data_IF_974107799965
#
_entry.id   IF_974107799965
#
_cell.length_a   1.000
_cell.length_b   1.000
_cell.length_c   1.000
_cell.angle_alpha   90.00
_cell.angle_beta   90.00
_cell.angle_gamma   90.00
#
_symmetry.space_group_name_H-M   'P 1'
#
loop_
_entity.id
_entity.type
_entity.pdbx_description
1 polymer ?
#
# COMPACT_ATOMS: atom_id res chain seq x y z
N UNK A 1 32.64 35.26 -34.78
CA UNK A 1 32.42 36.89 -35.01
C UNK A 1 32.01 36.90 -33.57
N UNK A 2 32.63 37.18 -32.40
CA UNK A 2 33.37 38.52 -32.16
C UNK A 2 32.42 38.99 -30.70
N UNK A 3 33.01 39.76 -29.53
CA UNK A 3 34.60 39.96 -28.94
C UNK A 3 34.36 39.72 -27.48
N UNK A 4 35.54 39.05 -26.85
CA UNK A 4 35.50 39.12 -25.37
C UNK A 4 36.23 40.39 -24.92
N UNK A 5 35.49 40.97 -23.59
CA UNK A 5 36.28 41.99 -22.96
C UNK A 5 36.02 41.66 -21.19
N UNK A 6 37.26 41.79 -20.71
CA UNK A 6 37.17 41.96 -19.14
C UNK A 6 37.48 40.97 -18.34
N UNK A 7 38.61 40.68 -17.94
CA UNK A 7 39.31 40.10 -16.54
C UNK A 7 39.37 40.91 -15.64
N UNK A 8 38.65 40.91 -14.39
CA UNK A 8 39.73 40.90 -13.13
C UNK A 8 38.61 40.05 -12.00
N UNK A 9 39.43 39.36 -11.25
CA UNK A 9 40.25 39.04 -10.22
C UNK A 9 39.23 38.27 -9.09
N UNK A 10 40.10 37.19 -8.65
CA UNK A 10 39.97 36.79 -7.37
C UNK A 10 38.30 36.77 -6.64
N UNK A 11 38.19 34.94 -6.11
CA UNK A 11 37.17 34.77 -5.09
C UNK A 11 36.37 33.89 -5.08
N UNK A 12 36.84 32.86 -4.43
CA UNK A 12 35.78 31.35 -4.20
C UNK A 12 34.81 31.44 -2.94
N UNK A 13 33.91 31.53 -3.81
CA UNK A 13 32.48 31.60 -2.97
C UNK A 13 32.16 29.89 -2.24
N UNK A 14 31.87 29.89 -1.15
CA UNK A 14 31.32 28.57 -0.33
C UNK A 14 29.87 28.94 -0.52
N UNK A 15 29.02 27.23 -0.73
CA UNK A 15 27.67 27.50 -0.89
C UNK A 15 27.14 26.84 -0.01
N UNK A 16 26.93 28.71 1.11
CA UNK A 16 25.57 28.40 2.11
C UNK A 16 24.36 29.77 2.15
N UNK A 17 23.66 29.61 1.89
CA UNK A 17 22.37 30.84 1.79
C UNK A 17 22.42 31.37 0.36
N UNK A 18 21.44 31.47 -0.45
CA UNK A 18 20.44 32.73 -0.91
C UNK A 18 18.97 32.63 -0.85
N UNK A 19 18.60 33.41 0.77
CA UNK A 19 17.14 34.21 0.58
C UNK A 19 17.32 35.55 -0.41
N UNK A 20 16.56 35.08 -1.38
CA UNK A 20 16.05 36.61 -1.93
C UNK A 20 14.57 36.65 -2.21
N UNK A 21 14.06 38.28 -1.40
CA UNK A 21 12.78 38.60 -1.77
C UNK A 21 12.32 39.36 -3.53
N UNK A 22 11.38 39.13 -3.90
CA UNK A 22 10.57 39.76 -4.76
C UNK A 22 11.26 41.39 -5.56
N UNK A 23 11.13 41.15 -7.09
CA UNK A 23 11.10 42.00 -7.40
C UNK A 23 9.83 41.80 -8.72
N UNK A 24 8.80 42.86 -9.00
CA UNK A 24 7.61 42.74 -9.59
C UNK A 24 7.67 43.61 -11.17
N UNK A 25 6.72 42.78 -12.26
CA UNK A 25 6.88 44.07 -13.51
C UNK A 25 5.44 43.51 -13.85
N UNK A 26 4.56 44.30 -14.93
CA UNK A 26 3.32 43.84 -14.71
C UNK A 26 2.56 43.28 -15.95
N UNK A 27 1.76 43.08 -15.46
CA UNK A 27 0.70 42.07 -16.47
C UNK A 27 0.17 42.92 -17.65
N UNK A 28 -0.18 41.81 -18.86
CA UNK A 28 -1.58 42.23 -19.82
C UNK A 28 -2.38 41.57 -19.54
N UNK A 29 -3.81 41.60 -18.94
CA UNK A 29 -4.94 41.04 -18.89
C UNK A 29 -5.23 40.37 -20.51
N UNK A 30 -6.32 39.42 -20.47
CA UNK A 30 -7.35 38.81 -19.90
C UNK A 30 -7.31 37.35 -20.74
N UNK A 31 -7.77 36.56 -19.94
CA UNK A 31 -8.40 35.07 -20.08
C UNK A 31 -8.74 34.47 -18.62
N UNK A 32 -10.26 34.41 -19.06
CA UNK A 32 -10.74 33.88 -17.22
C UNK A 32 -10.67 32.07 -17.69
N UNK A 33 -9.89 32.13 -16.76
CA UNK A 33 -9.51 30.60 -16.40
C UNK A 33 -10.41 29.86 -15.20
N UNK A 34 -10.89 28.75 -14.91
CA UNK A 34 -12.06 27.97 -14.05
C UNK A 34 -10.76 28.07 -12.60
N UNK A 35 -11.91 27.97 -11.57
CA UNK A 35 -10.54 27.73 -10.16
C UNK A 35 -10.08 26.73 -10.25
N UNK A 36 -9.14 26.22 -9.18
CA UNK A 36 -8.34 25.05 -9.53
C UNK A 36 -9.45 24.04 -8.47
N UNK A 37 -9.31 22.73 -9.00
CA UNK A 37 -10.50 21.90 -8.29
C UNK A 37 -9.66 21.50 -6.42
N UNK A 38 -10.66 21.79 -5.71
CA UNK A 38 -10.89 21.54 -4.58
C UNK A 38 -10.12 20.19 -4.23
N UNK A 39 -9.43 20.11 -3.38
CA UNK A 39 -8.79 18.30 -3.04
C UNK A 39 -9.97 17.29 -2.95
N UNK A 40 -9.92 16.52 -3.41
CA UNK A 40 -11.14 15.28 -3.03
C UNK A 40 -10.92 14.51 -2.44
N UNK A 41 -11.48 14.47 -1.25
CA UNK A 41 -11.66 13.49 -0.14
C UNK A 41 -11.64 12.07 -0.77
N UNK A 42 -10.21 11.57 -0.95
CA UNK A 42 -10.06 9.87 -0.90
C UNK A 42 -9.99 8.91 0.12
N UNK A 43 -10.71 8.95 1.11
CA UNK A 43 -10.92 7.76 2.06
C UNK A 43 -12.18 7.99 2.54
N UNK A 44 -13.15 7.17 2.67
CA UNK A 44 -14.01 7.01 3.76
C UNK A 44 -13.79 6.38 4.96
N UNK A 45 -13.64 7.02 5.56
CA UNK A 45 -13.27 6.30 6.70
C UNK A 45 -14.36 4.97 7.14
N UNK A 46 -13.71 3.76 7.39
CA UNK A 46 -14.33 2.33 7.52
C UNK A 46 -14.97 2.07 8.78
N UNK A 47 -16.07 2.43 8.96
CA UNK A 47 -16.30 1.81 10.70
C UNK A 47 -15.63 0.96 11.32
N UNK A 48 -14.89 1.30 12.42
CA UNK A 48 -14.20 -0.09 13.40
C UNK A 48 -15.23 -1.11 13.88
N UNK A 49 -15.75 -1.83 13.50
CA UNK A 49 -15.81 -3.15 14.22
C UNK A 49 -14.47 -3.55 14.98
N UNK A 50 -14.39 -3.60 16.17
CA UNK A 50 -13.50 -4.34 17.37
C UNK A 50 -13.87 -5.00 17.62
N UNK A 51 -13.49 -6.51 16.95
CA UNK A 51 -13.87 -7.93 17.60
C UNK A 51 -13.18 -7.65 19.59
N UNK A 52 -14.26 -7.50 20.51
CA UNK A 52 -13.55 -8.22 21.95
C UNK A 52 -13.06 -9.27 21.72
N UNK A 53 -12.05 -10.02 22.26
CA UNK A 53 -12.04 -11.47 22.52
C UNK A 53 -12.55 -11.76 23.77
N UNK A 54 -13.07 -13.38 23.43
CA UNK A 54 -14.32 -13.70 23.72
C UNK A 54 -14.93 -14.05 25.09
N UNK A 55 -16.13 -14.06 25.11
CA UNK A 55 -16.72 -14.78 26.34
C UNK A 55 -17.36 -16.37 25.57
N UNK A 56 -17.32 -17.52 25.99
CA UNK A 56 -18.27 -18.83 25.48
C UNK A 56 -19.49 -18.63 25.71
N UNK A 57 -20.54 -18.56 24.96
CA UNK A 57 -21.26 -18.84 24.71
C UNK A 57 -22.42 -19.70 23.38
N UNK A 58 -22.42 -21.00 23.46
CA UNK A 58 -22.68 -22.08 22.61
C UNK A 58 -24.20 -21.67 22.40
N UNK A 59 -24.39 -21.05 20.92
CA UNK A 59 -25.43 -21.38 20.39
C UNK A 59 -25.72 -21.61 18.83
N UNK A 60 -26.23 -22.63 17.98
CA UNK A 60 -27.21 -22.48 17.04
C UNK A 60 -25.98 -22.03 15.84
N UNK A 61 -25.60 -23.07 14.92
CA UNK A 61 -25.44 -22.62 13.73
C UNK A 61 -26.61 -23.02 12.69
N UNK A 62 -26.49 -21.72 11.68
CA UNK A 62 -26.91 -21.63 10.43
C UNK A 62 -26.51 -22.63 9.82
N UNK A 63 -27.15 -23.67 8.47
CA UNK A 63 -26.54 -24.41 7.85
C UNK A 63 -25.72 -23.68 6.66
N UNK A 64 -24.72 -23.80 5.94
CA UNK A 64 -24.65 -23.16 4.73
C UNK A 64 -25.72 -23.26 3.74
N UNK A 65 -26.43 -22.51 3.08
CA UNK A 65 -27.39 -22.99 1.72
C UNK A 65 -25.75 -22.74 0.61
N UNK A 66 -25.81 -23.32 -0.59
CA UNK A 66 -25.35 -23.16 -1.70
C UNK A 66 -25.29 -22.56 -2.18
N UNK A 67 -24.37 -21.10 -2.52
CA UNK A 67 -24.93 -20.11 -3.56
C UNK A 67 -23.79 -20.46 -4.58
N UNK A 68 -24.65 -20.38 -5.97
CA UNK A 68 -24.14 -20.98 -6.97
C UNK A 68 -23.40 -19.97 -7.65
N UNK A 69 -22.42 -20.27 -7.87
CA UNK A 69 -21.38 -18.97 -8.26
C UNK A 69 -20.17 -18.02 -7.56
N UNK A 70 -18.83 -18.94 -7.50
CA UNK A 70 -17.95 -17.76 -7.47
C UNK A 70 -17.41 -18.46 -6.00
N UNK A 71 -17.54 -19.67 -5.33
CA UNK A 71 -16.38 -20.13 -4.14
C UNK A 71 -15.59 -20.21 -4.96
N UNK A 72 -14.08 -19.48 -4.85
CA UNK A 72 -12.72 -20.15 -4.94
C UNK A 72 -12.77 -21.37 -3.63
N UNK A 73 -12.06 -22.48 -4.49
CA UNK A 73 -12.14 -23.59 -3.54
C UNK A 73 -11.11 -23.23 -2.35
N UNK A 74 -11.38 -22.56 -0.77
CA UNK A 74 -10.60 -22.63 0.46
C UNK A 74 -9.63 -24.05 0.09
N UNK A 75 -8.58 -24.80 -1.29
CA UNK A 75 -7.93 -25.51 -1.10
C UNK A 75 -6.73 -25.33 -0.04
N UNK A 76 -6.34 -26.16 0.45
CA UNK A 76 -5.29 -26.26 1.92
C UNK A 76 -4.05 -26.00 1.06
N UNK A 77 -3.80 -26.13 -0.02
CA UNK A 77 -2.94 -25.75 -0.86
C UNK A 77 -2.54 -25.15 -1.84
N UNK A 78 -1.50 -23.94 -1.30
CA UNK A 78 -1.13 -23.10 -2.47
C UNK A 78 -2.01 -22.66 -3.66
N UNK A 79 -2.62 -21.16 -3.59
CA UNK A 79 -3.40 -20.71 -4.18
C UNK A 79 -2.94 -20.44 -5.74
N UNK A 80 -1.08 -20.77 -6.31
CA UNK A 80 -0.73 -20.61 -7.02
C UNK A 80 -1.29 -22.21 -8.32
N UNK A 81 -1.89 -22.91 -7.63
CA UNK A 81 -2.19 -24.17 -8.23
C UNK A 81 -3.55 -23.79 -8.89
N UNK A 82 -4.74 -23.15 -7.76
CA UNK A 82 -5.95 -22.94 -8.41
C UNK A 82 -5.71 -21.61 -9.49
N UNK A 83 -4.78 -20.71 -9.29
CA UNK A 83 -5.19 -19.71 -10.40
C UNK A 83 -4.23 -19.67 -11.55
N UNK A 84 -3.20 -20.52 -11.89
CA UNK A 84 -2.64 -20.86 -13.03
C UNK A 84 -1.80 -19.35 -12.85
N UNK A 85 -0.56 -19.36 -13.27
CA UNK A 85 0.27 -18.87 -13.79
C UNK A 85 -0.03 -17.24 -14.85
N UNK A 86 -1.27 -17.68 -15.81
CA UNK A 86 -1.82 -16.28 -16.87
C UNK A 86 -2.51 -15.71 -16.41
N UNK A 87 -3.71 -15.85 -14.82
CA UNK A 87 -4.81 -15.31 -14.55
C UNK A 87 -4.08 -14.04 -13.26
N UNK A 88 -2.71 -13.68 -13.23
CA UNK A 88 -2.58 -12.91 -12.00
C UNK A 88 -2.00 -11.95 -12.74
N UNK A 89 -2.47 -10.99 -12.77
CA UNK A 89 -2.35 -9.50 -13.49
C UNK A 89 -1.39 -9.11 -12.48
N UNK A 90 -0.71 -9.46 -11.05
CA UNK A 90 0.28 -9.23 -10.39
C UNK A 90 1.69 -8.29 -10.51
N UNK A 91 1.28 -6.87 -9.92
CA UNK A 91 2.31 -5.70 -10.73
C UNK A 91 3.42 -5.67 -9.62
N UNK A 92 4.65 -6.48 -10.10
CA UNK A 92 5.82 -7.21 -8.81
C UNK A 92 6.26 -5.49 -9.24
N UNK A 93 6.61 -4.74 -10.07
CA UNK A 93 6.80 -3.64 -10.43
C UNK A 93 5.89 -2.41 -8.97
N UNK A 94 5.21 -2.15 -8.65
CA UNK A 94 4.28 -1.27 -8.27
C UNK A 94 4.77 -2.25 -6.75
N UNK A 95 4.50 -3.29 -6.65
CA UNK A 95 5.17 -4.32 -5.39
C UNK A 95 6.40 -3.59 -5.07
N UNK A 96 7.73 -3.61 -5.44
CA UNK A 96 9.61 -3.57 -5.55
C UNK A 96 9.04 -1.45 -5.11
N UNK A 97 8.23 -0.50 -5.81
CA UNK A 97 8.01 0.39 -5.28
C UNK A 97 7.53 0.93 -3.87
N UNK A 98 6.37 0.11 -3.48
CA UNK A 98 5.92 0.43 -2.52
C UNK A 98 6.96 -0.29 -1.39
N UNK A 99 7.77 -0.99 -1.47
CA UNK A 99 8.31 -1.57 -0.49
C UNK A 99 9.57 -0.81 -0.02
N UNK A 100 10.06 0.37 -1.05
CA UNK A 100 11.11 0.65 -1.20
C UNK A 100 10.64 2.40 -0.47
N UNK A 101 9.21 2.75 -0.68
CA UNK A 101 8.58 3.90 -0.22
C UNK A 101 8.73 3.56 1.25
N UNK A 102 7.77 2.23 1.68
CA UNK A 102 7.81 1.87 3.21
C UNK A 102 9.04 2.11 3.66
N UNK A 103 10.25 1.86 3.10
CA UNK A 103 11.48 1.85 3.81
C UNK A 103 12.22 3.33 3.58
N UNK A 104 11.87 4.11 3.32
CA UNK A 104 12.16 5.31 3.05
C UNK A 104 11.76 6.08 4.38
N UNK A 105 9.54 6.11 4.59
CA UNK A 105 9.49 6.39 5.09
C UNK A 105 9.74 6.31 6.96
N UNK A 106 10.34 4.94 6.94
CA UNK A 106 10.69 3.58 8.44
C UNK A 106 12.15 4.57 8.43
N UNK A 107 13.05 4.58 7.66
CA UNK A 107 14.01 5.11 7.80
C UNK A 107 14.36 6.63 8.44
N UNK A 108 13.34 7.54 7.99
CA UNK A 108 13.23 8.75 8.19
C UNK A 108 12.36 8.71 9.74
N UNK A 109 11.73 7.69 10.15
CA UNK A 109 11.68 8.19 11.74
C UNK A 109 11.85 6.81 12.47
N UNK A 110 13.56 6.46 12.14
CA UNK A 110 14.12 5.82 12.75
C UNK A 110 14.25 4.35 13.02
N UNK A 111 13.26 3.80 11.94
CA UNK A 111 13.43 2.09 12.16
C UNK A 111 14.41 1.12 11.36
N UNK A 112 14.55 0.26 11.25
CA UNK A 112 15.31 -0.48 10.40
C UNK A 112 14.55 -0.69 9.38
N UNK A 113 14.82 -0.74 7.95
CA UNK A 113 14.38 -1.70 6.65
C UNK A 113 13.89 -2.30 7.27
N UNK A 114 12.63 -2.68 6.30
CA UNK A 114 12.16 -4.72 6.17
C UNK A 114 12.87 -5.32 5.09
N UNK A 115 12.89 -6.08 5.12
CA UNK A 115 13.15 -7.29 4.74
C UNK A 115 12.27 -7.76 3.81
N UNK A 116 12.20 -8.04 2.38
CA UNK A 116 11.18 -9.17 1.62
C UNK A 116 10.73 -10.19 1.69
N UNK A 117 10.23 -10.75 2.71
CA UNK A 117 9.81 -12.40 2.68
C UNK A 117 8.32 -12.90 1.36
N UNK A 118 9.69 -13.77 0.67
CA UNK A 118 8.56 -14.26 -0.26
C UNK A 118 7.01 -15.23 0.41
N UNK A 119 7.18 -15.32 1.28
CA UNK A 119 5.86 -15.73 2.01
C UNK A 119 4.65 -15.02 2.30
N UNK A 120 5.07 -13.68 2.99
CA UNK A 120 4.43 -12.72 3.31
C UNK A 120 4.07 -12.20 1.88
N UNK A 121 5.12 -12.21 0.52
CA UNK A 121 4.47 -11.81 -0.70
C UNK A 121 3.40 -12.37 -1.23
N UNK A 122 3.77 -13.88 -1.06
CA UNK A 122 2.49 -14.85 -1.60
C UNK A 122 1.25 -14.75 -0.99
N UNK A 123 1.21 -14.64 0.86
CA UNK A 123 0.09 -14.25 1.55
C UNK A 123 -0.74 -12.96 0.79
N UNK A 124 0.20 -12.08 0.45
CA UNK A 124 -0.08 -10.42 0.44
C UNK A 124 -1.08 -10.96 -1.61
N UNK A 125 0.17 -11.55 -2.61
CA UNK A 125 -0.26 -11.57 -3.86
C UNK A 125 -1.76 -12.09 -4.21
N UNK A 126 -2.20 -13.50 -3.13
CA UNK A 126 -3.17 -14.07 -3.39
C UNK A 126 -4.40 -13.36 -2.72
N UNK A 127 -4.61 -12.56 -1.47
CA UNK A 127 -5.32 -11.91 -0.98
C UNK A 127 -5.64 -10.63 -1.85
N UNK A 128 -4.95 -10.08 -2.63
CA UNK A 128 -5.19 -8.83 -3.74
C UNK A 128 -5.95 -9.72 -4.89
N UNK A 129 -6.04 -10.74 -4.89
CA UNK A 129 -5.85 -11.49 -5.98
C UNK A 129 -7.38 -11.67 -5.55
N UNK A 130 -7.82 -12.53 -4.60
CA UNK A 130 -8.79 -12.78 -3.55
C UNK A 130 -9.95 -11.25 -3.60
N UNK A 131 -9.67 -10.15 -3.26
CA UNK A 131 -10.11 -9.07 -3.06
C UNK A 131 -10.72 -9.01 -4.13
N UNK A 132 -9.78 -8.81 -5.31
CA UNK A 132 -10.18 -8.14 -7.17
C UNK A 132 -11.27 -8.94 -7.70
N UNK A 133 -10.89 -10.57 -7.41
CA UNK A 133 -12.02 -11.29 -8.43
C UNK A 133 -13.55 -11.36 -7.51
N UNK A 134 -13.35 -11.04 -6.07
CA UNK A 134 -14.95 -11.35 -5.34
C UNK A 134 -15.32 -9.65 -5.31
N UNK A 135 -14.86 -8.54 -5.72
CA UNK A 135 -14.99 -7.40 -5.73
C UNK A 135 -15.17 -6.82 -3.86
N UNK A 136 -14.51 -7.60 -3.38
CA UNK A 136 -14.69 -7.27 -1.98
C UNK A 136 -13.49 -6.76 -1.31
N UNK A 137 -13.63 -6.09 -0.39
CA UNK A 137 -12.95 -4.79 -0.01
C UNK A 137 -12.79 -5.40 1.43
N UNK A 138 -12.38 -6.31 2.02
CA UNK A 138 -12.24 -7.09 3.12
C UNK A 138 -10.59 -7.80 3.93
N UNK A 139 -10.35 -7.68 5.29
CA UNK A 139 -9.42 -8.27 5.80
C UNK A 139 -9.02 -9.64 5.68
N UNK A 140 -10.45 -10.16 5.79
CA UNK A 140 -10.72 -11.99 6.04
C UNK A 140 -11.02 -12.11 4.37
N UNK A 141 -10.33 -13.44 4.04
CA UNK A 141 -10.69 -13.98 2.94
C UNK A 141 -12.36 -14.52 2.73
N UNK A 142 -12.43 -14.60 1.24
CA UNK A 142 -13.76 -15.03 1.29
C UNK A 142 -14.26 -16.60 2.01
N UNK A 143 -13.36 -17.30 2.52
CA UNK A 143 -13.19 -18.73 3.08
C UNK A 143 -13.58 -18.36 4.61
N UNK A 144 -13.23 -16.90 5.03
CA UNK A 144 -13.82 -17.07 6.57
C UNK A 144 -11.86 -16.46 6.96
N UNK A 145 -10.77 -16.47 6.43
CA UNK A 145 -9.34 -16.93 6.56
C UNK A 145 -8.77 -15.35 7.46
N UNK A 146 -8.28 -15.16 8.42
CA UNK A 146 -8.13 -13.79 8.83
C UNK A 146 -6.41 -13.69 8.24
N UNK A 147 -5.58 -12.69 7.98
CA UNK A 147 -4.29 -12.38 7.45
C UNK A 147 -3.23 -13.14 8.10
N UNK A 148 -3.37 -13.59 9.26
CA UNK A 148 -2.51 -14.64 10.03
C UNK A 148 -2.62 -15.94 9.75
N UNK A 149 -3.90 -16.23 9.62
CA UNK A 149 -4.45 -17.58 8.56
C UNK A 149 -3.29 -17.64 7.31
N UNK A 150 -3.75 -16.84 6.64
CA UNK A 150 -2.99 -16.88 4.96
C UNK A 150 -1.47 -16.66 5.38
N UNK A 151 -1.26 -15.44 6.05
CA UNK A 151 0.52 -16.10 6.22
C UNK A 151 1.10 -17.24 6.58
N UNK A 152 0.15 -18.08 7.37
CA UNK A 152 0.32 -19.16 8.12
C UNK A 152 0.45 -20.38 6.97
N UNK A 153 -0.34 -19.85 6.24
CA UNK A 153 -0.40 -20.84 4.95
C UNK A 153 0.75 -20.68 4.05
N UNK A 154 0.97 -19.28 4.01
CA UNK A 154 2.25 -19.37 2.88
C UNK A 154 3.44 -20.06 3.52
N UNK A 155 3.85 -20.11 4.89
CA UNK A 155 4.54 -20.54 5.42
C UNK A 155 5.23 -20.01 6.53
N UNK A 156 4.61 -18.73 6.60
CA UNK A 156 4.78 -17.51 7.98
C UNK A 156 4.09 -17.23 9.10
N UNK A 157 4.73 -17.65 9.69
CA UNK A 157 3.63 -18.14 11.13
C UNK A 157 4.37 -16.88 12.35
N UNK A 158 4.46 -15.88 12.03
CA UNK A 158 5.46 -14.48 12.68
C UNK A 158 4.90 -13.13 12.14
N UNK A 159 3.54 -13.41 11.63
CA UNK A 159 2.87 -12.65 11.54
C UNK A 159 2.55 -11.39 12.02
N UNK A 160 2.46 -9.84 11.71
CA UNK A 160 2.44 -9.06 12.66
C UNK A 160 1.44 -8.21 12.11
N UNK A 161 1.13 -7.89 10.94
CA UNK A 161 -0.14 -6.65 10.81
C UNK A 161 -0.54 -7.20 8.91
N UNK A 162 -1.31 -6.69 9.04
CA UNK A 162 -1.77 -6.12 7.20
C UNK A 162 -2.06 -4.92 7.40
N UNK A 163 -1.89 -4.39 6.04
CA UNK A 163 -2.76 -2.64 5.16
C UNK A 163 -3.22 -3.93 3.99
N UNK A 164 -4.23 -2.80 3.95
CA UNK A 164 -4.94 -3.05 2.76
C UNK A 164 -5.07 -2.08 1.90
N UNK A 165 -5.19 -1.69 0.96
CA UNK A 165 -6.04 -0.68 -0.30
C UNK A 165 -6.30 -0.71 -1.42
N UNK A 166 -6.95 0.22 -1.91
CA UNK A 166 -7.59 -0.03 -3.30
C UNK A 166 -7.82 1.42 -3.93
N UNK A 167 -7.78 1.86 -5.27
CA UNK A 167 -7.90 2.93 -6.00
C UNK A 167 -6.74 3.72 -6.24
N UNK A 168 -5.86 3.60 -5.39
CA UNK A 168 -4.61 4.09 -5.57
C UNK A 168 -3.98 3.39 -6.92
N UNK A 169 -3.37 4.77 -7.92
CA UNK A 169 -3.38 4.43 -9.35
C UNK A 169 -1.70 3.98 -8.63
N UNK A 170 -0.87 4.83 -7.97
CA UNK A 170 0.40 4.50 -7.78
C UNK A 170 0.87 4.14 -6.58
N UNK A 171 2.50 3.84 -6.29
CA UNK A 171 2.74 2.95 -5.42
C UNK A 171 3.21 4.44 -4.28
N UNK A 172 3.76 5.33 -4.81
CA UNK A 172 3.66 7.21 -4.02
C UNK A 172 2.01 7.22 -3.12
N UNK A 173 1.13 7.19 -4.17
CA UNK A 173 -0.44 6.77 -3.08
C UNK A 173 -1.14 6.36 -2.45
N UNK A 174 -0.12 5.12 -2.45
CA UNK A 174 -0.46 3.70 -1.38
C UNK A 174 0.00 4.37 -0.34
N UNK A 175 1.54 4.25 -0.76
CA UNK A 175 2.27 4.41 0.49
C UNK A 175 1.68 6.14 1.45
N UNK A 176 1.38 7.12 1.05
CA UNK A 176 0.52 8.30 1.35
C UNK A 176 -0.77 7.86 1.95
N UNK A 177 -1.56 7.40 1.09
CA UNK A 177 -2.90 6.87 1.90
C UNK A 177 -2.97 5.83 3.06
N UNK A 178 -1.92 5.62 2.97
CA UNK A 178 -1.48 4.62 4.52
C UNK A 178 -0.66 5.10 5.41
N UNK A 179 -0.10 5.79 5.44
CA UNK A 179 0.22 7.31 6.16
C UNK A 179 -0.66 8.18 6.58
N UNK A 180 -1.63 8.01 5.89
CA UNK A 180 -2.53 9.48 6.53
C UNK A 180 -3.57 8.87 7.31
N UNK A 181 -3.84 7.39 6.97
CA UNK A 181 -4.67 6.63 8.26
C UNK A 181 -3.42 6.20 9.53
N UNK A 182 -4.33 6.21 10.13
CA UNK A 182 -3.59 6.40 11.87
C UNK A 182 -3.52 4.66 12.03
N UNK A 183 -4.47 3.78 12.11
CA UNK A 183 -3.85 2.26 12.13
C UNK A 183 -2.96 1.87 10.62
N UNK A 184 -2.99 2.23 9.66
CA UNK A 184 -2.02 1.62 8.74
C UNK A 184 -0.46 2.20 9.42
N UNK A 185 -0.85 3.59 9.46
CA UNK A 185 0.45 4.04 9.67
C UNK A 185 1.48 3.14 11.34
N UNK A 186 0.21 2.78 12.25
CA UNK A 186 0.95 2.56 13.03
C UNK A 186 2.14 0.95 12.65
N UNK A 187 1.29 0.42 11.63
CA UNK A 187 1.64 -0.67 11.27
C UNK A 187 3.33 -0.82 10.43
N UNK A 188 3.07 0.34 9.42
CA UNK A 188 4.74 1.06 9.16
C UNK A 188 5.04 0.97 9.89
N UNK A 189 4.89 2.32 10.57
CA UNK A 189 6.16 2.83 11.97
C UNK A 189 6.30 1.82 12.78
N UNK A 190 5.89 0.71 12.94
CA UNK A 190 6.82 -0.52 14.11
C UNK A 190 8.05 -0.83 13.95
N UNK A 191 8.64 -0.05 14.68
CA UNK A 191 9.96 -0.56 15.02
C UNK A 191 10.54 -2.18 15.47
N UNK A 192 9.79 -3.00 15.88
CA UNK A 192 9.63 -4.10 15.80
C UNK A 192 9.43 -5.25 14.58
N UNK A 193 8.77 -4.48 13.80
CA UNK A 193 8.65 -5.52 12.77
C UNK A 193 9.81 -5.44 11.75
N UNK A 194 10.14 -6.85 10.86
CA UNK A 194 11.35 -7.05 10.27
C UNK A 194 10.85 -7.31 8.92
N UNK A 195 10.00 -8.10 8.43
CA UNK A 195 9.52 -8.59 7.14
C UNK A 195 8.54 -7.98 6.54
N UNK A 196 8.54 -7.75 5.58
CA UNK A 196 7.51 -7.22 4.31
C UNK A 196 6.93 -8.31 3.47
N UNK A 197 5.64 -8.51 2.51
CA UNK A 197 5.35 -8.63 1.38
C UNK A 197 4.37 -7.74 1.04
N UNK A 198 4.41 -7.93 -0.48
CA UNK A 198 3.55 -6.81 -1.13
C UNK A 198 2.87 -7.58 -2.10
N UNK A 199 1.63 -7.44 -2.24
CA UNK A 199 0.50 -7.84 -3.35
C UNK A 199 -0.05 -7.14 -4.07
N UNK A 200 -0.32 -6.71 -5.60
CA UNK A 200 -0.99 -5.86 -6.45
C UNK A 200 -1.79 -6.38 -7.12
N UNK A 201 -2.79 -6.40 -7.35
CA UNK A 201 -3.27 -7.07 -8.54
C UNK A 201 -4.15 -5.39 -9.20
N UNK A 202 -3.79 -5.31 -10.54
CA UNK A 202 -4.78 -4.45 -11.44
C UNK A 202 -6.06 -5.55 -11.99
N UNK A 203 -7.39 -4.73 -11.92
CA UNK A 203 -8.33 -5.27 -12.50
C UNK A 203 -9.52 -3.91 -11.91
N UNK A 204 -10.77 -4.48 -12.54
CA UNK A 204 -11.67 -4.10 -12.48
C UNK A 204 -12.06 -3.24 -10.78
N UNK A 205 -12.49 -1.70 -10.75
CA UNK A 205 -12.10 -1.28 -9.52
C UNK A 205 -10.64 -1.48 -8.85
N UNK A 206 -9.71 -1.62 -9.23
CA UNK A 206 -7.79 -2.09 -8.91
C UNK A 206 -7.38 -0.59 -9.85
N UNK A 207 -6.03 -0.88 -8.66
CA UNK A 207 -5.39 -1.51 -8.22
C UNK A 207 -5.81 -1.83 -6.87
N UNK A 208 -5.49 -3.73 -6.70
CA UNK A 208 -6.02 -3.74 -5.28
C UNK A 208 -4.65 -3.99 -4.50
N UNK A 209 -4.44 -3.76 -3.16
CA UNK A 209 -2.94 -3.77 -2.20
C UNK A 209 -3.47 -4.43 -1.59
N UNK A 210 -2.22 -5.49 -0.78
CA UNK A 210 -2.04 -5.65 0.55
C UNK A 210 -0.84 -5.54 0.80
N UNK A 211 -0.31 -5.24 1.93
CA UNK A 211 0.80 -4.96 2.48
C UNK A 211 0.57 -6.02 4.16
N UNK A 212 1.51 -6.87 3.91
CA UNK A 212 1.62 -8.24 5.22
C UNK A 212 3.19 -8.25 5.65
N UNK A 213 2.87 -7.93 6.81
CA UNK A 213 4.25 -7.61 7.86
C UNK A 213 4.43 -8.54 8.69
N UNK A 214 5.88 -9.02 9.15
CA UNK A 214 6.23 -9.87 10.29
C UNK A 214 7.27 -9.46 10.79
N UNK A 215 7.28 -10.53 12.36
CA UNK A 215 8.37 -9.91 13.19
C UNK A 215 10.18 -10.74 12.69
N UNK A 216 9.96 -11.54 11.88
CA UNK A 216 11.30 -12.61 11.88
C UNK A 216 11.49 -12.57 10.22
#
# INVERSE_FOLDING_TARGET
>A
MGVLIGRLTSGTPDPAAQIYLKNTQPSPTVAAASPPPEPQAFAEPIPRETPKSPRVRRSSTPKPTPSTGGQVPGDMNDPTKVFGSNDLDVSTSLATQVVQLTNSVRRSHGCRPLRTDRRLTRSAEVHSLEMARSGQFSFDSPDGSSPWDRMARAGYTQGAAENIGRGYVTAEEAVQGWMANRDHRKNILNCEIRAIGVGVVADAGGPWWTQDFGYS
#
